data_IF_146200055442
#
_entry.id   IF_146200055442
#
_cell.length_a   1.000
_cell.length_b   1.000
_cell.length_c   1.000
_cell.angle_alpha   90.00
_cell.angle_beta   90.00
_cell.angle_gamma   90.00
#
_symmetry.space_group_name_H-M   'P 1'
#
loop_
_entity.id
_entity.type
_entity.pdbx_description
1 polymer ?
#
# COMPACT_ATOMS: atom_id res chain seq x y z
N UNK A 1 9.65 -5.92 8.59
CA UNK A 1 9.57 -4.99 7.66
C UNK A 1 8.12 -5.15 6.47
N UNK A 2 7.90 -6.14 5.91
CA UNK A 2 7.25 -6.18 4.68
C UNK A 2 5.72 -6.33 5.08
N UNK A 3 5.78 -5.80 6.90
CA UNK A 3 4.22 -6.15 7.37
C UNK A 3 4.00 -4.79 7.34
N UNK A 4 4.77 -3.61 7.70
CA UNK A 4 4.38 -2.38 7.50
C UNK A 4 4.43 -1.65 6.27
N UNK A 5 5.04 -1.85 5.16
CA UNK A 5 4.47 -1.81 3.62
C UNK A 5 3.46 -2.35 3.16
N UNK A 6 2.60 -3.53 3.70
CA UNK A 6 1.05 -4.31 3.75
C UNK A 6 0.15 -3.24 4.23
N UNK A 7 0.47 -2.41 5.73
CA UNK A 7 0.25 -1.76 6.42
C UNK A 7 -0.21 -0.61 5.74
N UNK A 8 0.68 0.29 4.93
CA UNK A 8 1.04 0.95 4.59
C UNK A 8 -0.53 1.07 2.96
N UNK A 9 0.01 0.17 2.64
CA UNK A 9 -1.12 0.44 0.92
C UNK A 9 -2.28 0.15 1.80
N UNK A 10 -2.80 -0.45 2.79
CA UNK A 10 -3.94 -0.95 3.58
C UNK A 10 -4.62 0.46 4.12
N UNK A 11 -4.19 0.96 4.75
CA UNK A 11 -4.52 2.16 5.71
C UNK A 11 -3.84 3.92 5.54
N UNK A 12 -3.32 3.69 4.64
CA UNK A 12 -2.89 5.31 5.42
C UNK A 12 -2.97 6.11 3.35
N UNK A 13 -4.16 5.08 2.54
CA UNK A 13 -4.65 5.67 1.75
C UNK A 13 -6.27 6.16 1.71
N UNK A 14 -6.73 7.53 1.84
CA UNK A 14 -7.36 7.76 1.76
C UNK A 14 -8.79 8.22 -0.09
N UNK A 15 -9.70 7.68 0.41
CA UNK A 15 -10.44 7.42 -0.59
C UNK A 15 -11.64 8.83 -1.29
N UNK A 16 -11.41 9.48 -2.17
CA UNK A 16 -12.37 10.47 -2.52
C UNK A 16 -12.75 10.37 -4.09
N UNK A 17 -14.18 10.71 -4.58
CA UNK A 17 -14.92 11.04 -5.75
C UNK A 17 -13.96 9.45 -6.35
N UNK A 18 -14.01 8.39 -5.87
CA UNK A 18 -13.18 7.09 -6.91
C UNK A 18 -11.79 7.27 -6.77
N UNK A 19 -10.91 8.38 -6.56
CA UNK A 19 -9.47 8.38 -6.52
C UNK A 19 -8.92 7.81 -5.25
N UNK A 20 -7.75 7.42 -5.09
CA UNK A 20 -7.16 7.06 -3.38
C UNK A 20 -5.75 8.31 -3.42
N UNK A 21 -6.10 8.88 -2.58
CA UNK A 21 -5.06 9.79 -2.25
C UNK A 21 -4.31 9.63 -0.86
N UNK A 22 -2.69 8.91 -0.79
CA UNK A 22 -2.01 9.04 -0.25
C UNK A 22 -1.62 9.99 1.38
N UNK A 23 -2.33 9.38 2.29
CA UNK A 23 -2.17 10.13 3.88
C UNK A 23 -1.21 10.40 4.33
N UNK A 24 -0.03 11.04 4.02
CA UNK A 24 1.29 11.03 4.86
C UNK A 24 1.32 11.42 6.23
N UNK A 25 -0.05 11.56 6.81
CA UNK A 25 0.32 11.84 8.29
C UNK A 25 -0.21 10.23 9.03
N UNK A 26 -1.44 10.06 8.64
CA UNK A 26 -1.59 8.30 8.59
C UNK A 26 -0.02 7.77 8.23
N UNK A 27 0.69 7.35 7.56
CA UNK A 27 1.86 6.89 7.33
C UNK A 27 3.07 6.88 8.34
N UNK A 28 2.76 8.84 8.41
CA UNK A 28 3.77 9.05 9.77
C UNK A 28 3.71 8.37 10.95
N UNK A 29 2.30 7.96 11.44
CA UNK A 29 1.83 8.03 12.80
C UNK A 29 2.32 6.00 13.11
N UNK A 30 1.75 5.78 11.62
CA UNK A 30 2.12 4.37 11.36
C UNK A 30 3.34 3.98 12.02
N UNK A 31 4.45 4.68 11.13
CA UNK A 31 5.84 4.61 10.91
C UNK A 31 6.45 4.55 12.53
N UNK A 32 5.96 5.59 13.07
CA UNK A 32 6.40 6.31 14.11
C UNK A 32 5.93 5.18 15.48
N UNK A 33 4.69 4.58 15.36
CA UNK A 33 3.95 3.53 16.25
C UNK A 33 5.02 2.21 15.68
N UNK A 34 5.46 1.89 14.70
CA UNK A 34 6.14 0.72 14.97
C UNK A 34 7.76 0.80 14.88
N UNK A 35 8.36 2.31 14.84
CA UNK A 35 9.60 2.14 15.45
C UNK A 35 10.19 2.63 16.78
N UNK A 36 8.68 3.04 17.73
CA UNK A 36 8.89 2.13 19.02
C UNK A 36 8.91 0.93 19.32
N UNK A 37 8.84 0.10 19.04
CA UNK A 37 8.52 -1.25 19.17
C UNK A 37 9.77 -1.81 18.60
N UNK A 38 10.13 -1.43 17.43
CA UNK A 38 11.45 -1.93 16.26
C UNK A 38 11.78 -0.92 15.83
N UNK A 39 13.12 -0.57 16.04
CA UNK A 39 13.82 0.52 15.55
C UNK A 39 14.27 0.25 13.45
N UNK A 40 13.83 1.27 12.30
CA UNK A 40 14.52 0.86 11.57
C UNK A 40 15.89 0.88 11.32
N UNK A 41 16.69 0.18 10.45
CA UNK A 41 17.86 -0.04 10.16
C UNK A 41 17.57 1.31 9.10
N UNK A 42 19.03 1.83 8.29
CA UNK A 42 18.65 2.43 7.21
C UNK A 42 18.75 1.80 5.96
N UNK A 43 19.41 0.57 5.63
CA UNK A 43 18.95 -0.22 4.88
C UNK A 43 17.25 -0.39 4.56
N UNK A 44 16.51 -0.96 5.90
CA UNK A 44 15.18 -1.03 5.63
C UNK A 44 14.43 0.93 5.14
N UNK A 45 14.78 1.65 5.87
CA UNK A 45 14.66 2.93 5.65
C UNK A 45 14.63 2.82 3.93
N UNK A 46 15.97 2.66 3.42
CA UNK A 46 15.86 2.85 2.03
C UNK A 46 14.85 1.73 1.34
N UNK A 47 14.65 0.96 1.67
CA UNK A 47 13.89 0.03 1.15
C UNK A 47 11.87 -0.01 1.13
N UNK A 48 11.62 0.90 1.95
CA UNK A 48 9.90 0.70 2.38
C UNK A 48 9.59 1.29 0.74
N UNK A 49 10.10 2.27 0.28
CA UNK A 49 9.53 2.43 -1.57
C UNK A 49 9.24 1.19 -2.03
N UNK A 50 10.38 0.05 -2.21
CA UNK A 50 10.54 -0.61 -2.72
C UNK A 50 9.54 -2.06 -2.31
N UNK A 51 9.63 -1.87 -0.76
CA UNK A 51 8.63 -3.11 -0.41
C UNK A 51 6.79 -2.57 -0.66
N UNK A 52 6.70 -1.22 -0.66
CA UNK A 52 5.51 -0.81 -0.70
C UNK A 52 5.07 -0.95 -1.85
N UNK A 53 5.75 -0.70 -3.11
CA UNK A 53 5.61 -1.14 -4.95
C UNK A 53 5.43 -2.44 -4.87
N UNK A 54 6.13 -3.58 -4.07
CA UNK A 54 6.10 -5.09 -3.98
C UNK A 54 4.80 -5.03 -3.73
N UNK A 55 4.18 -4.92 -2.48
CA UNK A 55 3.53 -4.85 -1.86
C UNK A 55 2.22 -4.69 -2.46
N UNK A 56 1.58 -3.15 -3.06
CA UNK A 56 1.02 -2.99 -3.67
C UNK A 56 0.27 -3.97 -5.43
N UNK A 57 2.13 -3.93 -5.89
CA UNK A 57 1.84 -5.11 -7.06
C UNK A 57 1.24 -6.36 -6.60
N UNK A 58 1.90 -7.16 -5.85
CA UNK A 58 1.53 -8.41 -5.09
C UNK A 58 -0.15 -8.31 -5.17
N UNK A 59 -0.62 -7.41 -4.37
CA UNK A 59 -2.30 -7.23 -4.08
C UNK A 59 -2.94 -6.61 -5.67
N UNK A 60 -2.30 -6.43 -6.77
CA UNK A 60 -2.60 -5.86 -7.35
C UNK A 60 -3.06 -7.25 -8.56
N UNK A 61 -2.18 -8.48 -8.44
CA UNK A 61 -2.11 -9.14 -9.12
C UNK A 61 -3.24 -10.60 -8.46
N UNK A 62 -2.88 -10.73 -6.97
CA UNK A 62 -4.15 -11.10 -6.22
C UNK A 62 -5.50 -11.16 -7.19
N UNK A 63 -5.47 -9.37 -6.61
CA UNK A 63 -7.01 -9.08 -7.09
C UNK A 63 -7.29 -9.03 -8.54
N UNK A 64 -6.58 -9.00 -9.59
CA UNK A 64 -6.94 -9.29 -11.14
C UNK A 64 -6.86 -10.91 -11.61
N UNK A 65 -6.70 -12.03 -10.71
CA UNK A 65 -6.68 -13.20 -10.59
C UNK A 65 -7.92 -13.08 -10.24
N UNK A 66 -8.76 -13.39 -8.77
CA UNK A 66 -10.17 -13.36 -8.58
C UNK A 66 -11.01 -12.72 -9.08
N UNK A 67 -10.81 -12.05 -9.31
CA UNK A 67 -11.46 -10.70 -10.32
C UNK A 67 -11.99 -11.58 -11.74
N UNK A 68 -11.28 -12.12 -12.35
CA UNK A 68 -10.84 -12.88 -13.69
C UNK A 68 -11.57 -13.78 -13.64
N UNK A 69 -11.57 -14.65 -11.96
CA UNK A 69 -11.62 -16.45 -12.27
C UNK A 69 -12.83 -16.42 -10.97
N UNK A 70 -13.98 -15.37 -10.33
CA UNK A 70 -14.54 -15.66 -9.87
C UNK A 70 -15.50 -15.87 -10.55
N UNK A 71 -16.57 -16.57 -10.34
CA UNK A 71 -17.51 -16.93 -10.99
C UNK A 71 -18.55 -15.45 -11.13
N UNK A 72 -19.33 -15.26 -12.24
CA UNK A 72 -20.27 -14.60 -12.14
C UNK A 72 -21.51 -14.59 -10.72
N UNK A 73 -22.21 -15.99 -11.11
CA UNK A 73 -22.84 -16.53 -9.76
C UNK A 73 -22.93 -16.25 -8.19
N UNK A 74 -21.41 -16.22 -7.96
CA UNK A 74 -21.31 -15.46 -6.63
C UNK A 74 -21.54 -14.47 -5.81
N UNK A 75 -22.12 -14.47 -4.60
CA UNK A 75 -22.78 -13.30 -4.13
C UNK A 75 -21.53 -12.47 -4.08
N UNK A 76 -20.31 -13.04 -3.36
CA UNK A 76 -19.04 -12.24 -2.95
C UNK A 76 -18.97 -11.21 -3.90
N UNK A 77 -18.80 -9.68 -3.04
CA UNK A 77 -18.88 -8.39 -3.89
C UNK A 77 -17.26 -8.40 -4.51
N UNK A 78 -17.01 -8.87 -5.51
CA UNK A 78 -15.37 -8.48 -6.10
C UNK A 78 -14.71 -7.06 -6.23
N UNK A 79 -13.45 -7.06 -5.31
CA UNK A 79 -12.60 -5.84 -5.21
C UNK A 79 -12.07 -5.89 -6.55
N UNK A 80 -12.13 -4.95 -6.61
CA UNK A 80 -11.65 -3.87 -8.06
C UNK A 80 -10.01 -3.65 -7.94
N UNK A 81 -9.18 -4.35 -8.73
CA UNK A 81 -7.82 -4.03 -9.40
C UNK A 81 -7.57 -3.18 -9.13
N UNK A 82 -8.48 -2.03 -9.87
CA UNK A 82 -8.24 -0.17 -10.01
C UNK A 82 -7.35 0.00 -8.55
N UNK A 83 -7.86 -0.10 -7.87
CA UNK A 83 -7.20 0.48 -6.34
C UNK A 83 -5.73 0.33 -6.40
N UNK A 84 -5.65 -0.83 -6.25
CA UNK A 84 -3.86 -1.24 -5.99
C UNK A 84 -3.24 -0.48 -7.19
N UNK A 85 -3.72 -0.66 -9.16
CA UNK A 85 -3.34 0.04 -9.92
C UNK A 85 -3.00 1.68 -9.40
N UNK A 86 -3.68 2.18 -8.78
CA UNK A 86 -3.91 3.72 -8.06
C UNK A 86 -2.81 4.01 -7.35
N UNK A 87 -3.07 2.89 -6.45
CA UNK A 87 -1.34 2.96 -5.38
C UNK A 87 -0.26 2.66 -5.58
N UNK A 88 0.01 1.60 -6.68
CA UNK A 88 1.21 1.69 -7.35
C UNK A 88 1.27 2.76 -7.84
N UNK A 89 0.79 3.27 -8.94
CA UNK A 89 1.32 4.81 -9.24
C UNK A 89 1.74 5.65 -8.73
N UNK A 90 1.02 5.36 -7.51
CA UNK A 90 1.57 6.65 -6.03
C UNK A 90 2.67 6.64 -5.62
N UNK A 91 2.85 5.14 -5.31
CA UNK A 91 4.17 4.40 -4.53
C UNK A 91 5.68 4.71 -5.79
N UNK A 92 4.98 4.88 -7.45
CA UNK A 92 6.34 5.00 -8.43
C UNK A 92 6.33 6.61 -8.46
N UNK A 93 5.41 7.98 -7.65
CA UNK A 93 6.15 8.37 -7.98
C UNK A 93 6.90 9.18 -6.96
N UNK A 94 7.04 8.19 -5.65
CA UNK A 94 7.93 8.36 -4.63
C UNK A 94 9.38 7.82 -4.76
N UNK A 95 10.25 8.78 -4.13
CA UNK A 95 11.65 8.22 -4.39
C UNK A 95 12.24 8.00 -2.98
N UNK A 96 11.96 8.22 -1.79
CA UNK A 96 13.04 7.38 -0.54
C UNK A 96 12.14 7.65 0.56
N UNK A 97 12.23 7.13 1.49
CA UNK A 97 11.31 7.47 2.86
C UNK A 97 10.70 8.34 3.45
N UNK A 98 11.41 9.64 3.02
CA UNK A 98 10.86 11.12 3.09
C UNK A 98 10.03 11.22 2.84
N UNK A 99 9.12 10.85 1.72
CA UNK A 99 7.88 10.45 1.44
C UNK A 99 6.62 9.44 2.01
N UNK A 100 7.04 8.92 3.03
CA UNK A 100 6.34 8.22 3.79
C UNK A 100 6.11 9.30 5.33
N UNK A 101 6.71 9.72 5.59
CA UNK A 101 7.14 10.58 6.80
C UNK A 101 7.29 11.58 6.89
N UNK A 102 6.14 12.61 7.70
CA UNK A 102 6.55 14.09 7.64
C UNK A 102 7.60 14.47 8.20
#
# INVERSE_FOLDING_TARGET
>A
MYEIAICINALCFDKKNNKFIFNKKKSTNLIKGYSKIRKFSINEKKSLNILCKGAALRYLLTRTYDFLNTPKSAIITKKDPKEYIQKLKIHNKFNGFKNYII
#
